data_IF_878309304491
#
_entry.id   IF_878309304491
#
_cell.length_a   1.000
_cell.length_b   1.000
_cell.length_c   1.000
_cell.angle_alpha   90.00
_cell.angle_beta   90.00
_cell.angle_gamma   90.00
#
_symmetry.space_group_name_H-M   'P 1'
#
loop_
_entity.id
_entity.type
_entity.pdbx_description
1 polymer ?
#
# COMPACT_ATOMS: atom_id res chain seq x y z
N UNK A 1 47.42 -13.09 49.33
CA UNK A 1 46.41 -12.60 49.05
C UNK A 1 47.02 -12.13 47.90
N UNK A 2 46.50 -13.08 46.48
CA UNK A 2 47.32 -12.68 45.53
C UNK A 2 46.44 -12.65 43.93
N UNK A 3 45.34 -11.85 43.86
CA UNK A 3 44.42 -11.42 42.96
C UNK A 3 44.92 -11.24 41.31
N UNK A 4 44.44 -13.05 40.90
CA UNK A 4 44.72 -13.26 39.25
C UNK A 4 43.40 -12.53 38.55
N UNK A 5 43.12 -11.46 38.14
CA UNK A 5 41.88 -10.57 37.23
C UNK A 5 42.28 -11.33 36.07
N UNK A 6 41.25 -12.20 35.44
CA UNK A 6 41.23 -12.52 34.27
C UNK A 6 40.28 -11.08 33.06
N UNK A 7 40.83 -10.63 32.54
CA UNK A 7 40.42 -9.82 31.94
C UNK A 7 39.89 -10.50 30.12
N UNK A 8 38.62 -11.30 30.29
CA UNK A 8 38.06 -11.50 29.10
C UNK A 8 37.42 -10.45 28.91
N UNK A 9 38.20 -9.58 27.38
CA UNK A 9 37.38 -8.64 26.72
C UNK A 9 37.26 -9.55 25.23
N UNK A 10 36.16 -10.20 25.70
CA UNK A 10 35.14 -10.56 24.17
C UNK A 10 34.65 -9.50 23.00
N UNK A 11 35.25 -8.98 22.33
CA UNK A 11 34.64 -7.75 21.41
C UNK A 11 34.46 -8.48 19.81
N UNK A 12 33.12 -9.51 20.38
CA UNK A 12 32.55 -9.55 18.69
C UNK A 12 31.62 -8.49 18.82
N UNK A 13 31.98 -7.67 18.26
CA UNK A 13 30.68 -7.09 17.41
C UNK A 13 30.38 -7.73 16.17
N UNK A 14 29.58 -8.57 16.32
CA UNK A 14 28.54 -8.61 14.67
C UNK A 14 28.53 -7.73 13.46
N UNK A 15 29.49 -7.55 12.80
CA UNK A 15 29.48 -6.67 11.62
C UNK A 15 28.22 -6.60 11.23
N UNK A 16 27.05 -6.04 11.20
CA UNK A 16 26.04 -5.29 10.35
C UNK A 16 26.34 -5.48 9.03
N UNK A 17 25.77 -6.70 8.00
CA UNK A 17 26.35 -6.63 6.99
C UNK A 17 25.73 -5.16 6.00
N UNK A 18 26.65 -4.54 5.58
CA UNK A 18 26.93 -3.39 5.29
C UNK A 18 26.09 -3.41 3.79
N UNK A 19 24.34 -3.11 4.32
CA UNK A 19 23.83 -3.31 2.84
C UNK A 19 24.01 -1.99 1.62
N UNK A 20 24.56 -3.24 0.59
CA UNK A 20 24.46 -3.05 -0.74
C UNK A 20 23.43 -2.08 -1.12
N UNK A 21 23.21 -0.77 -2.23
CA UNK A 21 22.74 -0.08 -2.41
C UNK A 21 21.56 -0.95 -3.63
N UNK A 22 20.56 -0.68 -3.16
CA UNK A 22 19.57 -1.88 -4.36
C UNK A 22 20.08 -1.66 -5.57
N UNK A 23 19.82 -2.63 -6.68
CA UNK A 23 19.78 -2.61 -7.79
C UNK A 23 18.79 -3.11 -8.81
N UNK A 24 17.95 -2.24 -8.21
CA UNK A 24 16.34 -2.23 -8.79
C UNK A 24 16.22 -2.66 -10.59
N UNK A 25 15.27 -3.66 -11.04
CA UNK A 25 14.96 -4.19 -12.00
C UNK A 25 13.62 -3.66 -12.46
N UNK A 26 12.88 -2.70 -12.91
CA UNK A 26 12.04 -1.79 -13.45
C UNK A 26 11.10 -2.95 -14.53
N UNK A 27 9.88 -3.00 -14.78
CA UNK A 27 9.86 -3.92 -15.98
C UNK A 27 8.38 -3.09 -16.23
N UNK A 28 7.96 -2.84 -17.36
CA UNK A 28 6.68 -2.38 -17.66
C UNK A 28 5.90 -3.73 -18.28
N UNK A 29 4.77 -4.43 -17.42
CA UNK A 29 4.02 -5.35 -18.02
C UNK A 29 2.57 -5.61 -18.53
N UNK A 30 2.64 -5.85 -19.28
CA UNK A 30 0.59 -5.99 -20.06
C UNK A 30 0.28 -7.31 -19.54
N UNK A 31 -0.73 -7.31 -18.95
CA UNK A 31 -1.76 -8.89 -18.22
C UNK A 31 -2.89 -8.67 -19.00
N UNK A 32 -3.86 -9.30 -18.87
CA UNK A 32 -5.24 -9.27 -18.69
C UNK A 32 -6.73 -9.53 -17.77
N UNK A 33 -7.72 -8.38 -17.72
CA UNK A 33 -8.51 -8.96 -16.95
C UNK A 33 -9.46 -8.88 -17.72
N UNK A 34 -10.37 -10.33 -17.83
CA UNK A 34 -11.08 -10.39 -19.08
C UNK A 34 -10.81 -10.01 -20.07
N UNK A 35 -11.59 -8.84 -20.68
CA UNK A 35 -11.20 -8.21 -22.12
C UNK A 35 -10.58 -6.95 -22.02
N UNK A 36 -9.75 -6.74 -20.73
CA UNK A 36 -9.30 -5.48 -20.38
C UNK A 36 -7.66 -5.74 -20.44
N UNK A 37 -7.14 -4.59 -20.91
CA UNK A 37 -5.70 -4.51 -21.31
C UNK A 37 -5.16 -3.70 -20.21
N UNK A 38 -4.46 -4.68 -19.18
CA UNK A 38 -4.02 -4.40 -18.09
C UNK A 38 -2.68 -4.05 -18.10
N UNK A 39 -2.26 -2.81 -17.59
CA UNK A 39 -0.54 -2.38 -17.54
C UNK A 39 -0.41 -2.34 -16.16
N UNK A 40 0.95 -2.81 -15.90
CA UNK A 40 1.37 -2.83 -14.56
C UNK A 40 3.28 -2.38 -14.46
N UNK A 41 3.53 -1.70 -13.49
CA UNK A 41 5.02 -1.90 -13.03
C UNK A 41 5.66 -2.37 -12.22
N UNK A 42 6.46 -3.54 -12.38
CA UNK A 42 7.03 -4.61 -11.65
C UNK A 42 8.41 -4.05 -11.38
N UNK A 43 8.61 -3.58 -10.17
CA UNK A 43 9.88 -3.83 -9.40
C UNK A 43 10.43 -4.91 -8.66
N UNK A 44 11.76 -5.05 -8.59
CA UNK A 44 12.60 -5.65 -7.60
C UNK A 44 14.05 -5.41 -7.44
N UNK A 45 14.53 -5.90 -6.15
CA UNK A 45 16.03 -5.60 -6.08
C UNK A 45 16.82 -7.00 -6.47
N UNK A 46 17.36 -6.71 -7.82
CA UNK A 46 18.47 -7.67 -8.03
C UNK A 46 19.21 -8.51 -7.94
N UNK A 47 19.72 -7.37 -6.18
CA UNK A 47 20.60 -8.35 -5.30
C UNK A 47 20.20 -9.45 -4.64
N UNK A 48 18.90 -9.30 -4.42
CA UNK A 48 18.67 -10.06 -3.88
C UNK A 48 18.03 -11.76 -4.12
N UNK A 49 18.26 -12.97 -3.75
CA UNK A 49 18.32 -14.05 -4.67
C UNK A 49 16.87 -14.72 -4.09
N UNK A 50 16.15 -15.16 -4.61
CA UNK A 50 14.95 -16.45 -4.49
C UNK A 50 13.69 -15.78 -4.37
N UNK A 51 12.35 -16.35 -4.02
CA UNK A 51 11.30 -15.69 -3.23
C UNK A 51 11.13 -14.83 -1.97
N UNK A 52 10.28 -13.69 -2.38
CA UNK A 52 10.01 -13.14 -1.63
C UNK A 52 8.92 -12.49 -0.75
N UNK A 53 8.65 -11.80 -0.16
CA UNK A 53 7.14 -11.23 -0.25
C UNK A 53 6.85 -10.10 -1.33
N UNK A 54 5.68 -10.17 -1.54
CA UNK A 54 5.23 -9.48 -2.52
C UNK A 54 3.99 -8.50 -2.66
N UNK A 55 4.07 -7.44 -3.16
CA UNK A 55 3.43 -6.12 -2.86
C UNK A 55 2.70 -5.39 -3.88
N UNK A 56 1.10 -5.60 -3.89
CA UNK A 56 0.76 -4.32 -4.91
C UNK A 56 0.73 -3.16 -4.74
N UNK A 57 0.70 -2.38 -5.03
CA UNK A 57 0.24 -0.85 -4.90
C UNK A 57 -0.55 -0.51 -5.72
N UNK A 58 -1.88 -0.36 -5.20
CA UNK A 58 -3.11 0.41 -5.65
C UNK A 58 -2.95 2.26 -6.02
N UNK A 59 -3.05 2.62 -7.03
CA UNK A 59 -2.78 3.91 -7.37
C UNK A 59 -3.95 5.25 -6.95
N UNK A 60 -3.47 6.24 -6.74
CA UNK A 60 -4.41 7.57 -6.29
C UNK A 60 -5.21 7.42 -7.46
N UNK A 61 -6.59 8.20 -7.74
CA UNK A 61 -7.50 8.28 -8.04
C UNK A 61 -7.14 8.48 -9.42
N UNK A 62 -5.82 9.13 -9.43
CA UNK A 62 -5.23 9.47 -11.18
C UNK A 62 -4.56 8.49 -11.93
N UNK A 63 -4.77 7.37 -11.25
CA UNK A 63 -4.71 5.90 -12.74
C UNK A 63 -2.65 5.61 -12.13
N UNK A 64 -2.00 4.64 -12.89
CA UNK A 64 -1.18 4.50 -12.62
C UNK A 64 0.21 5.80 -13.30
N UNK A 65 0.49 6.65 -12.12
CA UNK A 65 1.28 7.50 -12.18
C UNK A 65 2.66 7.30 -11.83
N UNK A 66 3.35 8.16 -12.14
CA UNK A 66 4.78 8.43 -11.49
C UNK A 66 4.90 8.18 -10.02
N UNK A 67 4.50 8.46 -8.88
CA UNK A 67 3.95 8.70 -7.45
C UNK A 67 3.80 6.85 -7.28
N UNK A 68 2.86 6.22 -8.10
CA UNK A 68 2.58 4.85 -7.91
C UNK A 68 3.98 4.28 -7.75
N UNK A 69 4.29 4.30 -8.98
CA UNK A 69 5.58 3.79 -9.62
C UNK A 69 6.78 4.05 -8.55
N UNK A 70 7.08 5.35 -7.90
CA UNK A 70 8.11 5.65 -7.47
C UNK A 70 7.88 4.46 -5.96
N UNK A 71 6.35 4.82 -4.92
CA UNK A 71 6.41 3.73 -4.44
C UNK A 71 6.61 2.44 -4.49
N UNK A 72 6.24 1.84 -5.58
CA UNK A 72 6.59 -0.09 -5.84
C UNK A 72 8.17 0.12 -5.87
N UNK A 73 9.05 1.49 -6.59
CA UNK A 73 10.22 1.16 -6.07
C UNK A 73 10.83 1.46 -5.13
N UNK A 74 10.37 2.07 -4.01
CA UNK A 74 10.59 2.69 -2.34
C UNK A 74 10.15 1.06 -1.65
N UNK A 75 9.76 0.40 -2.29
CA UNK A 75 9.27 -1.55 -1.50
C UNK A 75 10.35 -1.96 -1.99
N UNK A 76 10.94 -1.97 -3.42
CA UNK A 76 11.63 -3.15 -4.16
C UNK A 76 13.23 -2.75 -3.48
N UNK A 77 13.60 -1.28 -2.88
CA UNK A 77 14.74 -1.39 -1.90
C UNK A 77 14.44 -1.38 -0.17
N UNK A 78 12.84 -1.98 -0.27
CA UNK A 78 13.17 -2.65 1.06
C UNK A 78 13.03 -4.16 1.04
N UNK A 79 13.00 -4.71 -0.15
CA UNK A 79 13.95 -5.88 -0.31
C UNK A 79 12.18 -6.45 -0.43
N UNK A 80 11.37 -6.14 -1.62
CA UNK A 80 10.08 -6.77 -1.77
C UNK A 80 10.02 -6.97 -2.95
N UNK A 81 8.94 -7.80 -3.78
CA UNK A 81 9.15 -7.78 -5.03
C UNK A 81 7.36 -6.83 -4.85
N UNK A 82 7.67 -5.68 -5.84
CA UNK A 82 6.10 -4.65 -5.66
C UNK A 82 5.71 -4.69 -7.31
N UNK A 83 4.33 -4.53 -7.65
CA UNK A 83 3.51 -3.85 -8.59
C UNK A 83 2.58 -2.96 -8.50
N UNK A 84 3.05 -1.84 -9.52
CA UNK A 84 1.93 -0.47 -9.42
C UNK A 84 0.91 -0.98 -10.29
N UNK A 85 -0.07 -1.31 -10.24
CA UNK A 85 -1.27 -1.41 -10.90
C UNK A 85 -2.19 -0.56 -11.36
N UNK A 86 -2.14 -0.76 -13.15
CA UNK A 86 -3.15 -0.13 -13.59
C UNK A 86 -4.66 -0.72 -13.07
N UNK A 87 -5.30 0.42 -12.62
CA UNK A 87 -6.80 0.01 -12.06
C UNK A 87 -7.93 0.25 -12.94
N UNK A 88 -7.91 0.41 -13.88
CA UNK A 88 -8.41 1.51 -15.06
C UNK A 88 -8.63 0.72 -16.25
N UNK A 89 -7.32 -0.01 -16.84
CA UNK A 89 -7.05 -0.26 -18.12
C UNK A 89 -6.97 0.49 -18.74
N UNK A 90 -5.95 -0.48 -20.07
CA UNK A 90 -5.65 0.25 -20.93
C UNK A 90 -4.92 1.86 -20.65
N UNK A 91 -4.09 1.51 -19.42
CA UNK A 91 -3.26 2.73 -19.45
C UNK A 91 -4.03 4.54 -19.02
N UNK A 92 -5.15 4.11 -18.82
CA UNK A 92 -6.49 5.26 -18.75
C UNK A 92 -5.63 6.03 -17.40
N UNK A 93 -5.47 7.27 -17.51
CA UNK A 93 -5.25 8.21 -16.48
C UNK A 93 -5.60 9.57 -16.31
N UNK A 94 -5.67 10.46 -15.47
CA UNK A 94 -6.73 11.69 -15.13
C UNK A 94 -5.55 12.77 -15.11
N UNK A 95 -6.06 13.54 -15.03
CA UNK A 95 -5.13 15.21 -15.00
C UNK A 95 -6.14 16.15 -14.43
N UNK A 96 -7.30 15.93 -14.06
CA UNK A 96 -8.18 16.87 -13.25
C UNK A 96 -9.06 16.04 -12.58
N UNK A 97 -10.01 16.98 -11.47
CA UNK A 97 -10.48 15.88 -10.48
C UNK A 97 -12.06 16.12 -11.15
N UNK A 98 -13.05 15.97 -11.94
CA UNK A 98 -13.63 15.46 -13.22
C UNK A 98 -13.72 13.97 -13.81
N UNK A 99 -12.34 14.27 -14.21
CA UNK A 99 -11.78 13.15 -15.30
C UNK A 99 -11.16 11.88 -14.34
N UNK A 100 -10.91 12.09 -13.33
CA UNK A 100 -10.84 10.98 -12.23
C UNK A 100 -11.82 10.64 -11.52
N UNK A 101 -12.86 11.45 -11.34
CA UNK A 101 -14.29 10.94 -10.47
C UNK A 101 -14.66 10.30 -11.31
N UNK A 102 -14.89 10.11 -13.11
CA UNK A 102 -15.52 9.68 -14.07
C UNK A 102 -14.48 8.19 -14.12
N UNK A 103 -13.26 8.08 -13.86
CA UNK A 103 -12.46 6.91 -13.66
C UNK A 103 -12.70 5.94 -12.53
N UNK A 104 -12.64 6.80 -11.54
CA UNK A 104 -12.63 5.96 -10.14
C UNK A 104 -14.24 5.68 -9.46
N UNK A 105 -15.52 6.83 -9.94
CA UNK A 105 -16.68 6.56 -9.27
C UNK A 105 -17.04 5.39 -9.65
N UNK A 106 -16.88 4.83 -10.64
CA UNK A 106 -17.68 3.47 -11.20
C UNK A 106 -17.10 2.30 -9.61
N UNK A 107 -15.96 2.36 -9.24
CA UNK A 107 -15.49 1.46 -8.21
C UNK A 107 -15.78 2.00 -6.54
N UNK A 108 -16.60 3.20 -7.15
CA UNK A 108 -16.83 3.32 -5.35
C UNK A 108 -18.42 2.90 -5.13
N UNK A 109 -19.07 2.78 -6.34
CA UNK A 109 -20.43 2.17 -6.56
C UNK A 109 -20.65 0.73 -6.67
N UNK A 110 -19.42 0.34 -7.27
CA UNK A 110 -19.64 -1.11 -7.38
C UNK A 110 -17.96 -1.56 -6.93
N UNK A 111 -17.81 -2.27 -5.88
CA UNK A 111 -16.32 -2.44 -5.52
C UNK A 111 -15.59 -4.05 -5.90
N UNK A 112 -17.14 -4.59 -6.28
CA UNK A 112 -16.82 -6.06 -7.24
C UNK A 112 -16.11 -5.53 -8.57
N UNK A 113 -15.87 -4.14 -9.14
CA UNK A 113 -15.49 -4.01 -10.20
C UNK A 113 -13.93 -4.41 -9.87
N UNK A 114 -13.46 -3.89 -9.48
CA UNK A 114 -11.86 -4.05 -8.68
C UNK A 114 -11.20 -5.17 -8.38
N UNK A 115 -12.13 -6.23 -8.24
CA UNK A 115 -11.86 -7.44 -7.59
C UNK A 115 -11.38 -8.54 -9.05
N UNK A 116 -11.37 -8.90 -10.18
CA UNK A 116 -11.04 -9.14 -11.07
C UNK A 116 -9.45 -8.28 -11.68
N UNK A 117 -9.63 -7.06 -11.78
CA UNK A 117 -8.48 -6.70 -11.71
C UNK A 117 -7.02 -6.44 -11.18
N UNK A 118 -7.70 -7.05 -9.79
CA UNK A 118 -6.72 -6.80 -9.24
C UNK A 118 -6.17 -8.27 -8.70
N UNK A 119 -7.53 -9.21 -8.79
CA UNK A 119 -6.96 -10.99 -8.88
C UNK A 119 -5.67 -11.04 -10.22
N UNK A 120 -5.91 -10.54 -11.45
CA UNK A 120 -5.00 -10.35 -12.53
C UNK A 120 -3.50 -10.05 -12.66
N UNK A 121 -3.67 -8.76 -11.64
CA UNK A 121 -2.47 -8.15 -11.21
C UNK A 121 -1.92 -9.41 -10.10
N UNK A 122 -2.45 -9.77 -9.08
CA UNK A 122 -1.99 -10.62 -8.28
C UNK A 122 -1.33 -11.90 -9.08
N UNK A 123 -2.19 -12.39 -9.82
CA UNK A 123 -1.73 -14.02 -11.20
C UNK A 123 -0.67 -13.14 -11.95
N UNK A 124 -0.40 -12.01 -12.00
CA UNK A 124 0.66 -11.59 -12.83
C UNK A 124 2.09 -11.21 -12.25
N UNK A 125 2.02 -11.22 -10.45
CA UNK A 125 3.19 -11.01 -9.69
C UNK A 125 3.21 -12.25 -9.50
N UNK A 126 2.28 -13.18 -9.13
CA UNK A 126 2.70 -14.53 -9.04
C UNK A 126 3.71 -15.15 -9.59
N UNK A 127 3.17 -14.60 -11.16
CA UNK A 127 4.26 -15.41 -12.82
C UNK A 127 5.71 -15.55 -12.49
N UNK A 128 6.38 -14.79 -11.48
CA UNK A 128 7.67 -14.09 -11.24
C UNK A 128 7.98 -14.84 -10.40
N UNK A 129 9.61 -15.86 -10.36
CA UNK A 129 10.10 -16.53 -9.33
C UNK A 129 10.84 -15.96 -8.29
N UNK A 130 10.72 -14.76 -8.07
CA UNK A 130 10.85 -13.94 -7.25
C UNK A 130 9.91 -13.64 -6.59
N UNK A 131 8.62 -13.76 -6.52
CA UNK A 131 7.58 -13.85 -6.14
C UNK A 131 7.01 -14.83 -5.08
N UNK A 132 6.91 -14.89 -3.59
CA UNK A 132 6.60 -15.54 -2.57
C UNK A 132 4.74 -15.39 -2.15
N UNK A 133 4.26 -16.59 -3.63
CA UNK A 133 2.58 -16.68 -3.10
C UNK A 133 2.19 -16.59 -1.79
N UNK A 134 2.79 -17.53 -1.04
CA UNK A 134 2.24 -16.95 0.83
C UNK A 134 2.29 -16.23 0.89
N UNK A 135 3.15 -15.00 1.10
CA UNK A 135 3.54 -13.43 1.39
C UNK A 135 2.93 -12.34 0.72
N UNK A 136 1.79 -12.28 0.18
CA UNK A 136 1.74 -11.42 -0.96
C UNK A 136 0.47 -10.60 0.27
N UNK A 137 1.09 -9.16 0.43
CA UNK A 137 0.05 -7.83 0.60
C UNK A 137 0.00 -6.66 -0.39
N UNK A 138 -1.13 -5.44 0.13
CA UNK A 138 -0.90 -4.89 -1.36
C UNK A 138 -1.16 -3.30 -0.08
N UNK A 139 -0.68 -2.09 -0.79
CA UNK A 139 -1.00 -0.63 -0.27
C UNK A 139 -1.92 -0.04 -0.97
N UNK A 140 -2.14 0.85 -0.72
CA UNK A 140 -2.95 1.65 -1.81
C UNK A 140 -3.11 3.50 -1.07
N UNK A 141 -3.70 4.00 -2.16
CA UNK A 141 -2.96 5.72 -1.64
C UNK A 141 -4.78 6.46 -2.35
N UNK A 142 -5.14 7.02 -1.21
CA UNK A 142 -6.69 7.65 -1.54
C UNK A 142 -7.61 6.37 -1.99
N UNK A 143 -7.81 6.78 -3.19
CA UNK A 143 -9.09 5.65 -3.71
C UNK A 143 -8.27 4.44 -3.76
N UNK A 144 -6.43 3.69 -3.98
CA UNK A 144 -6.24 3.09 -4.02
C UNK A 144 -6.30 2.20 -2.01
N UNK A 145 -6.45 3.22 -1.75
CA UNK A 145 -6.59 3.20 -0.27
C UNK A 145 -7.83 2.10 0.47
N UNK A 146 -8.82 2.99 -0.46
CA UNK A 146 -10.32 2.44 -0.39
C UNK A 146 -10.28 0.91 -0.80
N UNK A 147 -9.65 0.28 -2.24
CA UNK A 147 -9.73 -0.74 -3.02
C UNK A 147 -9.14 -1.46 -1.72
N UNK A 148 -7.83 -1.33 -1.45
CA UNK A 148 -7.52 -2.73 -1.04
C UNK A 148 -7.42 -3.13 0.39
N UNK A 149 -8.70 -1.93 0.90
CA UNK A 149 -9.52 -2.24 2.44
C UNK A 149 -10.33 -3.11 1.66
N UNK A 150 -11.07 -2.80 0.24
CA UNK A 150 -12.12 -3.89 -0.15
C UNK A 150 -11.57 -5.05 -0.92
N UNK A 151 -10.64 -5.23 -0.93
CA UNK A 151 -9.64 -6.19 -1.23
C UNK A 151 -10.30 -7.49 -0.27
N UNK A 152 -8.89 -6.80 1.00
CA UNK A 152 -9.23 -7.60 2.10
C UNK A 152 -10.50 -7.86 2.36
N UNK A 153 -11.66 -7.12 2.76
CA UNK A 153 -13.77 -7.36 3.29
C UNK A 153 -13.57 -8.23 2.51
N UNK A 154 -13.36 -8.47 1.03
CA UNK A 154 -13.90 -9.21 -0.10
C UNK A 154 -13.27 -10.90 0.17
N UNK A 155 -12.48 -11.11 0.92
CA UNK A 155 -11.85 -12.21 0.92
C UNK A 155 -10.25 -12.27 0.26
N UNK A 156 -10.35 -11.32 -0.26
CA UNK A 156 -8.35 -11.99 -1.15
C UNK A 156 -7.46 -12.58 -0.44
N UNK A 157 -6.88 -13.06 -0.63
CA UNK A 157 -5.59 -13.94 0.04
C UNK A 157 -4.64 -13.37 0.06
N UNK A 158 -4.69 -12.24 0.97
CA UNK A 158 -3.90 -11.50 1.52
C UNK A 158 -3.25 -11.42 3.06
N UNK A 159 -1.53 -11.44 2.97
CA UNK A 159 -1.40 -11.39 4.77
C UNK A 159 -2.28 -10.14 5.22
N UNK A 160 -2.00 -9.21 4.28
CA UNK A 160 -3.00 -8.03 4.96
C UNK A 160 -2.55 -6.76 4.02
N UNK A 161 -3.04 -5.67 4.39
CA UNK A 161 -3.71 -4.46 3.53
C UNK A 161 -2.96 -2.98 4.65
N UNK A 162 -2.08 -2.06 3.30
CA UNK A 162 -2.16 -0.35 4.10
C UNK A 162 -3.00 -0.06 3.56
N UNK A 163 -3.69 1.05 3.89
CA UNK A 163 -4.78 2.40 3.28
C UNK A 163 -3.83 3.60 3.59
N UNK A 164 -3.39 4.50 3.14
CA UNK A 164 -2.85 5.67 3.29
C UNK A 164 -4.11 6.43 2.46
N UNK A 165 -4.97 7.27 3.26
CA UNK A 165 -5.83 8.41 3.38
C UNK A 165 -6.81 7.63 2.51
N UNK A 166 -7.22 6.54 2.65
CA UNK A 166 -8.54 5.98 1.92
C UNK A 166 -9.70 5.77 3.03
N UNK A 167 -10.83 5.81 1.63
CA UNK A 167 -11.93 5.75 2.30
C UNK A 167 -12.02 4.39 3.06
N UNK A 168 -13.35 4.48 3.96
CA UNK A 168 -12.63 3.27 5.10
C UNK A 168 -13.93 2.20 5.00
N UNK A 169 -15.45 2.46 4.63
CA UNK A 169 -16.72 1.92 4.50
C UNK A 169 -17.21 1.35 3.37
N UNK A 170 -16.81 1.58 2.34
CA UNK A 170 -17.42 0.78 0.77
C UNK A 170 -18.40 -0.26 1.10
N UNK A 171 -17.16 -1.63 1.23
CA UNK A 171 -17.81 -2.78 1.40
C UNK A 171 -17.93 -3.07 2.77
N UNK A 172 -18.92 -3.23 3.12
CA UNK A 172 -19.02 -4.35 4.78
C UNK A 172 -18.11 -4.99 5.36
N UNK A 173 -18.17 -5.28 6.30
CA UNK A 173 -17.17 -5.88 7.34
C UNK A 173 -17.45 -7.75 7.20
N UNK A 174 -17.22 -8.97 6.94
CA UNK A 174 -17.71 -9.97 6.81
C UNK A 174 -16.56 -11.10 7.63
N UNK A 175 -16.63 -11.59 8.50
CA UNK A 175 -15.58 -12.84 9.36
C UNK A 175 -15.64 -13.42 8.67
N UNK A 176 -16.40 -14.02 7.72
CA UNK A 176 -15.99 -15.53 7.43
C UNK A 176 -15.32 -14.62 5.81
N UNK A 177 -15.40 -13.74 5.80
CA UNK A 177 -14.00 -13.08 4.48
C UNK A 177 -12.98 -12.72 4.71
N UNK A 178 -12.94 -11.60 5.84
CA UNK A 178 -11.54 -11.10 6.13
C UNK A 178 -10.81 -11.47 6.83
N UNK A 179 -9.73 -12.14 6.49
CA UNK A 179 -8.66 -13.13 6.77
C UNK A 179 -7.29 -11.99 6.89
N UNK A 180 -7.30 -10.92 6.65
CA UNK A 180 -5.67 -9.97 6.06
C UNK A 180 -5.87 -9.17 7.02
N UNK A 181 -4.82 -8.82 7.62
CA UNK A 181 -4.48 -8.19 9.10
C UNK A 181 -4.80 -6.44 8.27
N UNK A 182 -5.38 -5.23 8.81
CA UNK A 182 -5.12 -4.27 8.26
C UNK A 182 -4.89 -2.90 8.62
N UNK A 183 -3.63 -2.04 8.04
CA UNK A 183 -3.18 -0.96 8.45
C UNK A 183 -3.68 0.40 8.23
N UNK A 184 -4.71 0.85 9.26
CA UNK A 184 -4.84 2.72 8.14
C UNK A 184 -3.74 3.62 8.66
N UNK A 185 -3.52 4.19 8.07
CA UNK A 185 -2.86 5.30 8.14
C UNK A 185 -4.01 6.46 7.54
N UNK A 186 -4.49 7.56 8.47
CA UNK A 186 -5.47 8.37 8.61
C UNK A 186 -5.10 9.83 8.82
N UNK A 187 -5.18 10.66 7.73
CA UNK A 187 -5.15 12.17 8.17
C UNK A 187 -6.31 12.75 9.19
N UNK A 188 -6.02 13.55 10.63
CA UNK A 188 -6.73 13.50 11.16
C UNK A 188 -7.56 14.52 11.03
N UNK A 189 -6.64 15.83 10.44
CA UNK A 189 -7.78 16.98 9.75
C UNK A 189 -8.21 16.52 8.31
N UNK A 190 -8.70 15.35 7.79
CA UNK A 190 -8.84 14.85 6.15
C UNK A 190 -10.39 15.41 6.44
N UNK A 191 -11.24 15.77 6.04
CA UNK A 191 -12.77 16.42 5.84
C UNK A 191 -13.40 15.39 4.70
N UNK A 192 -12.45 14.73 3.98
CA UNK A 192 -13.18 13.43 3.13
C UNK A 192 -13.25 12.45 3.90
N UNK A 193 -12.86 12.26 4.59
CA UNK A 193 -13.42 10.85 5.76
C UNK A 193 -13.14 11.52 6.71
N UNK A 194 -14.76 11.85 7.53
CA UNK A 194 -15.21 12.06 8.66
C UNK A 194 -15.35 11.79 9.48
N UNK A 195 -15.39 12.25 11.16
CA UNK A 195 -14.87 10.97 12.40
C UNK A 195 -16.01 9.97 12.18
N UNK A 196 -17.49 10.26 11.74
CA UNK A 196 -18.19 9.08 11.76
C UNK A 196 -17.82 7.96 11.04
N UNK A 197 -17.15 8.11 9.61
CA UNK A 197 -16.74 6.96 9.41
C UNK A 197 -15.37 6.52 9.72
N UNK A 198 -15.01 6.82 10.47
CA UNK A 198 -13.59 6.15 11.30
C UNK A 198 -14.18 5.61 12.32
N UNK A 199 -14.85 6.21 12.49
CA UNK A 199 -15.63 5.13 14.08
C UNK A 199 -16.80 4.17 13.55
N UNK A 200 -17.22 4.23 12.37
CA UNK A 200 -17.99 3.32 11.81
C UNK A 200 -17.01 2.05 11.26
N UNK A 201 -16.08 2.59 10.64
CA UNK A 201 -14.66 1.55 10.53
C UNK A 201 -14.65 0.37 11.67
N UNK A 202 -13.89 1.17 12.54
CA UNK A 202 -13.33 0.67 14.42
C UNK A 202 -14.25 0.24 14.39
N UNK A 203 -16.20 0.24 14.63
CA UNK A 203 -17.38 -0.57 15.22
C UNK A 203 -17.08 -1.63 14.27
N UNK A 204 -17.51 -1.81 12.62
CA UNK A 204 -16.75 -2.84 11.79
C UNK A 204 -16.09 -3.85 12.20
N UNK A 205 -14.83 -3.21 12.21
CA UNK A 205 -13.64 -3.84 12.59
C UNK A 205 -13.76 -5.20 13.72
N UNK A 206 -14.31 -4.21 15.00
CA UNK A 206 -14.39 -4.57 16.45
C UNK A 206 -15.60 -6.15 16.28
N UNK A 207 -16.35 -5.79 16.20
CA UNK A 207 -17.92 -6.77 15.48
C UNK A 207 -17.46 -7.79 15.57
N UNK A 208 -16.43 -8.10 14.94
CA UNK A 208 -16.07 -9.25 13.70
C UNK A 208 -14.41 -9.83 14.12
N UNK A 209 -13.97 -9.35 15.26
CA UNK A 209 -13.08 -9.80 15.42
C UNK A 209 -11.87 -9.30 14.78
N UNK A 210 -12.28 -8.74 13.87
CA UNK A 210 -10.97 -8.25 12.84
C UNK A 210 -9.90 -7.50 13.39
N UNK A 211 -8.25 -8.20 12.32
CA UNK A 211 -6.85 -7.84 12.55
C UNK A 211 -6.78 -6.44 11.98
N UNK A 212 -6.78 -5.52 12.90
CA UNK A 212 -6.57 -3.81 12.23
C UNK A 212 -5.83 -2.95 13.49
N UNK A 213 -4.94 -1.92 12.93
CA UNK A 213 -4.21 -0.94 13.35
C UNK A 213 -4.47 0.34 12.36
N UNK A 214 -5.27 1.19 13.38
CA UNK A 214 -5.46 2.29 13.17
C UNK A 214 -4.92 3.63 13.40
N UNK A 215 -4.20 4.21 12.66
CA UNK A 215 -2.48 5.13 12.77
C UNK A 215 -3.40 6.17 12.52
N UNK A 216 -4.02 7.47 13.02
CA UNK A 216 -4.45 9.03 13.03
C UNK A 216 -2.88 9.63 12.96
N UNK A 217 -2.71 10.27 12.27
CA UNK A 217 -1.61 10.85 12.04
C UNK A 217 -2.37 12.88 12.19
N UNK A 218 -1.79 13.26 13.55
CA UNK A 218 -2.47 14.79 13.34
C UNK A 218 -2.07 15.52 12.86
N UNK A 219 -2.84 16.61 12.36
CA UNK A 219 -2.69 17.71 11.65
C UNK A 219 -2.71 17.33 9.92
N UNK A 220 -2.80 15.72 9.25
CA UNK A 220 -2.44 15.25 8.02
C UNK A 220 -3.60 15.37 7.41
N UNK A 221 -3.86 16.23 6.27
CA UNK A 221 -4.92 16.26 5.54
C UNK A 221 -4.67 15.26 4.74
N UNK A 222 -5.96 14.78 3.22
CA UNK A 222 -5.76 13.73 2.42
C UNK A 222 -4.89 13.95 1.67
N UNK A 223 -4.25 12.28 1.19
CA UNK A 223 -2.97 12.80 0.21
C UNK A 223 -1.84 12.81 1.09
N UNK A 224 -1.95 13.19 2.46
CA UNK A 224 -0.35 13.89 3.06
C UNK A 224 0.50 12.99 2.28
N UNK A 225 0.53 11.71 2.15
CA UNK A 225 2.21 11.24 1.40
C UNK A 225 2.71 11.23 0.27
N UNK A 226 1.87 12.51 -0.50
CA UNK A 226 1.92 12.99 -2.00
C UNK A 226 2.90 14.19 -2.14
N UNK A 227 3.65 14.09 -2.04
CA UNK A 227 5.09 15.75 -2.43
C UNK A 227 4.05 16.32 -3.65
N UNK A 228 3.30 15.98 -4.19
CA UNK A 228 2.58 17.12 -5.29
C UNK A 228 1.21 17.19 -5.20
N UNK A 229 0.64 17.14 -3.91
CA UNK A 229 -0.61 17.24 -2.90
C UNK A 229 -0.54 18.86 -2.91
N UNK A 230 0.45 19.26 -2.65
CA UNK A 230 0.38 21.18 -2.58
C UNK A 230 0.14 21.79 -4.09
N UNK A 231 0.84 21.04 -5.00
CA UNK A 231 0.74 21.59 -6.54
C UNK A 231 -0.82 20.90 -7.30
N UNK A 232 -1.15 20.10 -6.47
CA UNK A 232 -2.84 19.78 -6.87
C UNK A 232 -3.25 20.73 -6.44
N UNK A 233 -3.71 20.75 -4.76
CA UNK A 233 -4.61 22.01 -4.14
C UNK A 233 -4.28 23.65 -4.76
N UNK A 234 -3.03 23.98 -5.36
CA UNK A 234 -2.79 25.22 -6.31
C UNK A 234 -3.70 25.13 -7.50
N UNK A 235 -4.06 24.45 -8.09
CA UNK A 235 -4.38 23.82 -9.60
C UNK A 235 -6.10 23.70 -9.18
N UNK A 236 -6.70 23.12 -8.05
CA UNK A 236 -7.75 22.38 -7.77
C UNK A 236 -8.09 23.16 -6.29
N UNK A 237 -8.26 24.31 -6.24
CA UNK A 237 -8.14 25.11 -4.32
C UNK A 237 -9.53 24.32 -3.89
N UNK A 238 -10.60 23.53 -4.36
CA UNK A 238 -11.29 22.85 -3.88
C UNK A 238 -10.90 21.17 -3.14
N UNK A 239 -10.43 21.23 -3.30
CA UNK A 239 -9.65 19.46 -3.03
C UNK A 239 -8.97 19.70 -1.80
N UNK A 240 -9.93 19.42 -0.49
CA UNK A 240 -8.53 19.11 0.51
C UNK A 240 -7.27 18.27 0.84
N UNK A 241 -6.77 18.63 -0.09
CA UNK A 241 -5.08 17.38 -0.25
C UNK A 241 -4.48 18.74 0.23
N UNK A 242 -3.30 18.59 1.09
CA UNK A 242 -1.64 18.61 1.25
C UNK A 242 -0.93 17.67 1.38
N UNK A 243 -0.16 17.75 1.42
CA UNK A 243 1.36 17.31 1.96
C UNK A 243 2.06 17.67 2.91
N UNK A 244 2.11 16.01 3.92
CA UNK A 244 2.91 16.60 5.55
C UNK A 244 3.96 15.70 5.09
N UNK A 245 5.13 15.78 5.18
CA UNK A 245 6.37 15.01 5.70
C UNK A 245 6.64 14.43 6.42
N UNK A 246 5.99 14.70 7.25
CA UNK A 246 5.97 13.69 9.37
C UNK A 246 5.27 12.81 8.89
N UNK A 247 3.59 13.07 8.84
CA UNK A 247 3.14 11.76 8.11
C UNK A 247 3.77 11.06 7.18
N UNK A 248 3.59 11.85 6.29
CA UNK A 248 4.71 10.73 5.33
C UNK A 248 5.56 9.39 5.72
N UNK A 249 6.43 10.48 6.50
CA UNK A 249 6.97 9.57 7.25
C UNK A 249 7.05 8.50 8.07
N UNK A 250 6.22 9.07 9.22
CA UNK A 250 5.43 8.27 10.12
C UNK A 250 4.96 7.47 9.63
N UNK A 251 4.32 7.26 8.61
CA UNK A 251 3.18 6.63 8.30
C UNK A 251 3.80 5.75 7.13
N UNK A 252 4.61 5.68 6.90
CA UNK A 252 5.78 4.49 6.19
C UNK A 252 6.54 3.80 6.96
N UNK A 253 6.82 4.40 7.72
CA UNK A 253 7.50 3.43 8.66
C UNK A 253 6.63 2.67 9.73
N UNK A 254 5.30 3.22 10.04
CA UNK A 254 4.22 1.95 10.52
C UNK A 254 3.98 1.25 9.57
N UNK A 255 4.07 1.37 8.22
CA UNK A 255 3.66 0.50 7.18
C UNK A 255 4.97 -0.92 6.92
N UNK A 256 6.13 0.03 7.39
CA UNK A 256 7.34 -1.64 7.70
C UNK A 256 7.16 -2.32 8.90
N UNK A 257 7.08 -2.02 10.26
CA UNK A 257 7.06 -2.21 11.52
C UNK A 257 5.71 -3.21 11.27
N UNK A 258 4.66 -2.87 10.34
CA UNK A 258 3.72 -3.81 9.74
C UNK A 258 3.61 -5.25 9.49
N UNK A 259 4.67 -5.17 7.80
CA UNK A 259 4.88 -5.86 7.16
C UNK A 259 5.90 -6.61 7.96
N UNK A 260 7.05 -5.75 8.59
CA UNK A 260 7.83 -6.91 8.85
C UNK A 260 7.06 -7.81 10.62
N UNK A 261 6.22 -7.62 10.77
CA UNK A 261 4.90 -8.65 11.31
C UNK A 261 4.09 -9.65 10.90
N UNK A 262 3.90 -9.07 9.22
CA UNK A 262 2.63 -9.81 8.54
C UNK A 262 3.22 -10.98 7.61
N UNK A 263 4.17 -10.55 7.28
CA UNK A 263 5.50 -11.77 6.45
C UNK A 263 6.11 -12.67 6.96
N UNK A 264 6.41 -12.56 8.29
CA UNK A 264 7.03 -13.56 8.84
C UNK A 264 6.14 -15.01 8.83
#
# INVERSE_FOLDING_TARGET
MLAVLFSCNSNDKKKEPEMKEPKLKEENVTYAAGDINMNGFIVYDENIEGPRPAVIVVPEWWGLNDYAKKRARDLAGLGYIAMAMDMYGNGQQADNPDSAMKLAGPFYQDPGLAKPRFEAAMSKLKSYSQTDATRMGAIGYCFGGAQVINMAKMGEDLKGVVSFHGNLNVVPANKDLLKAAILVCHGDADPMVPQTETDLFKKQMDSIGAKYVFKPYEGALHAFTNPAADEVKKKFPDLPVAYNAAADTASWKDMKDFFDRIFK
#
